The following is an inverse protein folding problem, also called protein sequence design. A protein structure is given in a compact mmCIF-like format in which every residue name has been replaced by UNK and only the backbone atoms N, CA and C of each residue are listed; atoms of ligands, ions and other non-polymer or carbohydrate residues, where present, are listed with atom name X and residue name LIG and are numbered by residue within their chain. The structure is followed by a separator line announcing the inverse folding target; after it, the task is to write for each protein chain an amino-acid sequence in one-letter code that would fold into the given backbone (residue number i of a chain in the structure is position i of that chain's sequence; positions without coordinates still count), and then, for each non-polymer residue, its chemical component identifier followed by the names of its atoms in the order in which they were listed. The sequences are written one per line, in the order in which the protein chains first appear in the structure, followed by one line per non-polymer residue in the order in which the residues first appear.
data_IF_041488580523
#
_entry.id   IF_041488580523
#
_cell.length_a   1.000
_cell.length_b   1.000
_cell.length_c   1.000
_cell.angle_alpha   90.00
_cell.angle_beta   90.00
_cell.angle_gamma   90.00
#
_symmetry.space_group_name_H-M   'P 1'
#
loop_
_entity.id
_entity.type
_entity.pdbx_description
1 polymer ?
#
# COMPACT_ATOMS: atom_id res chain seq x y z
N UNK A 1 20.87 22.12 -30.52
CA UNK A 1 20.41 20.84 -30.79
C UNK A 1 20.12 19.63 -29.77
N UNK A 2 21.13 19.54 -29.39
CA UNK A 2 21.67 18.69 -28.45
C UNK A 2 20.61 18.14 -27.35
N UNK A 3 20.50 20.00 -27.07
CA UNK A 3 19.71 19.97 -25.68
C UNK A 3 18.12 19.73 -26.22
N UNK A 4 17.94 20.01 -26.59
CA UNK A 4 16.36 20.04 -27.23
C UNK A 4 15.70 18.67 -27.18
N UNK A 5 16.21 17.36 -27.40
CA UNK A 5 16.73 16.28 -26.80
C UNK A 5 15.92 15.67 -25.73
N UNK A 6 17.34 16.44 -24.83
CA UNK A 6 17.71 15.94 -23.58
C UNK A 6 16.12 16.77 -22.24
N UNK A 7 15.92 17.86 -23.34
CA UNK A 7 14.75 18.34 -22.48
C UNK A 7 13.22 17.33 -22.68
N UNK A 8 13.27 17.10 -24.10
CA UNK A 8 11.92 16.00 -24.45
C UNK A 8 12.09 14.96 -23.81
N UNK A 9 12.84 14.18 -23.07
CA UNK A 9 13.53 13.29 -22.60
C UNK A 9 12.50 13.19 -21.05
N UNK A 10 13.45 14.22 -20.48
CA UNK A 10 13.29 14.70 -19.12
C UNK A 10 11.63 15.16 -19.03
N UNK A 11 10.86 15.92 -20.21
CA UNK A 11 9.23 15.85 -19.94
C UNK A 11 8.61 14.45 -19.99
N UNK A 12 8.93 13.89 -20.47
CA UNK A 12 8.29 12.49 -20.79
C UNK A 12 8.22 12.11 -19.58
N UNK A 13 9.38 11.80 -18.81
CA UNK A 13 9.49 11.10 -17.58
C UNK A 13 8.44 12.02 -16.49
N UNK A 14 8.31 13.07 -16.67
CA UNK A 14 7.46 13.79 -15.90
C UNK A 14 5.98 13.31 -15.62
N UNK A 15 5.82 12.83 -17.33
CA UNK A 15 4.32 12.66 -17.03
C UNK A 15 3.90 10.87 -16.76
N UNK A 16 5.21 10.37 -16.22
CA UNK A 16 5.15 8.76 -15.65
C UNK A 16 4.24 8.66 -14.94
N UNK A 17 2.90 7.18 -15.06
CA UNK A 17 2.38 7.21 -14.32
C UNK A 17 2.98 6.93 -13.15
N UNK A 18 1.87 6.94 -11.79
CA UNK A 18 2.41 6.30 -10.67
C UNK A 18 2.48 4.98 -10.50
N UNK A 19 3.52 4.55 -9.66
CA UNK A 19 4.40 3.00 -10.16
C UNK A 19 3.30 2.09 -9.24
N UNK A 20 3.28 0.78 -9.16
CA UNK A 20 2.72 -0.20 -8.29
C UNK A 20 3.20 -0.03 -6.72
N UNK A 21 4.92 0.13 -7.14
CA UNK A 21 6.07 0.68 -5.66
C UNK A 21 4.89 1.36 -4.92
N UNK A 22 4.44 2.87 -5.50
CA UNK A 22 4.61 3.76 -4.51
C UNK A 22 3.34 3.26 -3.90
N UNK A 23 1.98 2.70 -4.81
CA UNK A 23 1.05 2.63 -4.05
C UNK A 23 1.17 1.70 -2.94
N UNK A 24 1.77 0.62 -3.42
CA UNK A 24 2.28 -0.26 -2.54
C UNK A 24 2.95 0.31 -1.09
N UNK A 25 3.45 1.19 -0.97
CA UNK A 25 4.36 2.05 -0.14
C UNK A 25 3.51 2.58 0.59
N UNK A 26 2.49 3.66 0.01
CA UNK A 26 1.29 4.20 0.38
C UNK A 26 0.44 3.80 1.70
N UNK A 27 -0.13 2.32 1.05
CA UNK A 27 -0.79 1.74 1.41
C UNK A 27 0.27 0.94 2.85
N UNK A 28 1.29 0.78 2.60
CA UNK A 28 1.78 -0.05 4.01
C UNK A 28 2.14 0.92 5.08
N UNK A 29 2.26 2.33 4.69
CA UNK A 29 2.11 3.62 5.51
C UNK A 29 1.09 3.81 6.12
N UNK A 30 0.16 3.63 5.57
CA UNK A 30 -1.24 4.04 6.21
C UNK A 30 -1.75 2.62 7.15
N UNK A 31 -1.22 1.26 6.46
CA UNK A 31 -1.62 0.16 7.35
C UNK A 31 -0.72 0.08 8.96
N UNK A 32 0.35 0.63 8.97
CA UNK A 32 1.22 0.99 9.99
C UNK A 32 0.85 2.00 10.98
N UNK A 33 0.29 3.02 10.32
CA UNK A 33 -0.31 4.10 11.43
C UNK A 33 -1.80 3.43 12.00
N UNK A 34 -2.30 2.40 11.23
CA UNK A 34 -3.56 2.31 11.38
C UNK A 34 -3.12 0.65 12.69
N UNK A 35 -2.27 0.42 12.88
CA UNK A 35 -2.15 -0.61 14.21
C UNK A 35 -2.41 -0.02 15.52
N UNK A 36 -2.95 -1.05 16.21
CA UNK A 36 -2.95 -0.11 17.75
C UNK A 36 -1.62 0.04 18.28
N UNK A 37 -1.87 0.90 19.22
CA UNK A 37 -1.03 1.55 19.68
C UNK A 37 -0.22 0.52 20.95
N UNK A 38 0.44 0.10 20.78
CA UNK A 38 0.82 -1.03 22.00
C UNK A 38 1.95 -1.00 22.28
N UNK A 39 2.49 -0.40 23.57
CA UNK A 39 3.66 0.06 23.24
C UNK A 39 4.56 -1.55 23.41
N UNK A 40 5.80 -0.56 22.65
CA UNK A 40 6.78 -1.46 22.35
C UNK A 40 6.45 -2.69 20.96
N UNK A 41 5.78 -2.73 20.39
CA UNK A 41 5.45 -3.23 19.58
C UNK A 41 6.30 -2.67 17.99
N UNK A 42 6.60 -3.54 17.77
CA UNK A 42 8.04 -3.41 16.04
C UNK A 42 7.45 -4.61 15.06
N UNK A 43 7.13 -3.95 13.89
CA UNK A 43 6.95 -4.16 12.82
C UNK A 43 8.19 -4.90 12.31
N UNK A 44 8.40 -6.23 12.02
CA UNK A 44 9.16 -7.18 11.77
C UNK A 44 9.48 -7.16 10.11
N UNK A 45 8.22 -7.07 9.64
CA UNK A 45 7.79 -7.20 8.26
C UNK A 45 6.87 -7.42 7.53
N UNK A 46 6.50 -6.46 6.11
CA UNK A 46 5.55 -6.86 5.77
C UNK A 46 5.41 -6.55 4.29
N UNK A 47 4.34 -7.04 3.80
CA UNK A 47 4.23 -7.40 2.46
C UNK A 47 2.70 -7.81 1.76
N UNK A 48 2.86 -7.14 0.27
CA UNK A 48 1.38 -7.13 -0.12
C UNK A 48 1.19 -8.52 -0.80
N UNK A 49 -0.10 -8.36 -0.84
CA UNK A 49 -0.77 -9.29 -1.76
C UNK A 49 -2.32 -8.76 -2.66
N UNK A 50 -2.77 -9.77 -3.46
CA UNK A 50 -4.18 -9.59 -4.33
C UNK A 50 -5.05 -9.69 -3.23
N UNK A 51 -6.36 -8.89 -3.86
CA UNK A 51 -7.31 -9.07 -2.67
C UNK A 51 -7.67 -10.78 -3.10
N UNK A 52 -8.42 -11.52 -2.28
CA UNK A 52 -9.50 -12.48 -2.31
C UNK A 52 -10.48 -12.12 -3.82
N UNK A 53 -10.11 -13.39 -4.93
CA UNK A 53 -11.06 -12.90 -6.31
C UNK A 53 -12.49 -12.45 -5.58
N UNK A 54 -13.20 -13.76 -4.74
CA UNK A 54 -14.32 -13.52 -3.83
C UNK A 54 -15.17 -12.02 -3.70
N UNK A 55 -14.18 -10.89 -3.06
CA UNK A 55 -13.88 -10.08 -2.48
C UNK A 55 -14.10 -9.08 -3.66
N UNK A 56 -12.82 -9.11 -4.51
CA UNK A 56 -13.34 -8.65 -5.80
C UNK A 56 -14.42 -8.41 -6.59
N UNK A 57 -15.28 -9.96 -6.94
CA UNK A 57 -16.40 -9.69 -7.59
C UNK A 57 -17.32 -8.84 -7.04
N UNK A 58 -17.41 -8.76 -5.52
CA UNK A 58 -18.38 -7.89 -5.30
C UNK A 58 -18.06 -6.45 -5.19
N UNK A 59 -16.56 -5.91 -5.17
CA UNK A 59 -15.95 -4.48 -5.19
C UNK A 59 -16.47 -3.57 -5.97
N UNK A 60 -17.07 -2.81 -6.11
CA UNK A 60 -17.90 -1.58 -6.81
C UNK A 60 -17.31 -0.72 -7.21
N UNK A 61 -15.96 -0.25 -6.44
CA UNK A 61 -15.19 0.94 -6.22
C UNK A 61 -14.15 1.11 -8.14
N UNK A 62 -13.85 2.07 -8.06
CA UNK A 62 -12.53 2.43 -9.39
C UNK A 62 -11.47 1.58 -9.28
N UNK A 63 -10.99 2.38 -7.99
CA UNK A 63 -9.03 1.37 -7.83
C UNK A 63 -9.38 0.39 -7.17
N UNK A 64 -8.76 -0.53 -7.93
CA UNK A 64 -8.61 -1.76 -6.93
C UNK A 64 -8.06 -2.03 -5.53
N UNK A 65 -8.72 -2.74 -4.88
CA UNK A 65 -7.57 -2.63 -3.56
C UNK A 65 -6.54 -3.88 -3.41
N UNK A 66 -5.79 -3.47 -2.51
CA UNK A 66 -4.51 -4.09 -2.30
C UNK A 66 -4.82 -5.05 -0.57
N UNK A 67 -3.97 -6.00 -0.64
CA UNK A 67 -4.26 -6.63 0.50
C UNK A 67 -2.92 -5.96 1.42
N UNK A 68 -2.33 -5.63 2.40
CA UNK A 68 -0.99 -5.29 3.37
C UNK A 68 -1.50 -6.41 4.69
N UNK A 69 -0.10 -6.69 4.80
CA UNK A 69 -0.11 -7.87 6.06
C UNK A 69 1.30 -7.37 6.51
N UNK A 70 1.14 -7.12 7.78
CA UNK A 70 1.94 -6.10 9.09
C UNK A 70 2.27 -7.88 9.72
N UNK A 71 3.06 -8.15 9.82
CA UNK A 71 3.92 -9.15 10.85
C UNK A 71 5.01 -8.29 12.02
N UNK A 72 3.73 -8.22 12.90
CA UNK A 72 4.45 -7.61 14.33
C UNK A 72 5.32 -8.07 15.70
N UNK A 73 5.42 -7.62 16.50
CA UNK A 73 6.14 -8.65 17.66
C UNK A 73 5.63 -7.22 18.84
N UNK A 74 5.45 -7.66 19.77
CA UNK A 74 4.93 -7.05 20.96
C UNK A 74 4.60 -8.23 22.12
N UNK A 75 5.79 -7.47 22.87
CA UNK A 75 5.45 -8.49 24.53
C UNK A 75 5.80 -9.84 24.11
N UNK A 76 6.87 -10.30 22.73
CA UNK A 76 7.49 -11.61 23.36
C UNK A 76 6.44 -12.00 21.97
N UNK A 77 5.56 -11.46 21.52
CA UNK A 77 4.45 -12.18 21.25
C UNK A 77 4.04 -11.98 19.62
N UNK A 78 4.48 -12.78 18.70
CA UNK A 78 4.29 -12.33 17.24
C UNK A 78 2.83 -12.38 16.49
N UNK A 79 2.25 -11.46 16.09
CA UNK A 79 1.15 -11.64 15.32
C UNK A 79 0.96 -10.89 14.11
N UNK A 80 -0.44 -11.10 13.18
CA UNK A 80 -0.15 -10.51 11.63
C UNK A 80 -1.44 -9.64 12.06
N UNK A 81 -1.25 -8.53 11.49
CA UNK A 81 -2.51 -7.85 11.07
C UNK A 81 -2.64 -7.68 9.54
N UNK A 82 -3.60 -7.52 9.08
CA UNK A 82 -4.43 -8.04 7.80
C UNK A 82 -5.03 -6.42 7.02
N UNK A 83 -4.87 -5.80 5.80
CA UNK A 83 -5.24 -4.73 5.80
C UNK A 83 -6.10 -4.37 4.49
N UNK A 84 -7.23 -4.01 4.47
CA UNK A 84 -7.27 -3.96 2.40
C UNK A 84 -6.94 -2.65 2.56
N UNK A 85 -6.45 -2.08 1.34
CA UNK A 85 -6.42 -0.71 1.10
C UNK A 85 -6.53 -0.01 -0.32
N UNK A 86 -7.33 0.87 -0.33
CA UNK A 86 -7.42 1.89 -1.55
C UNK A 86 -7.14 2.97 -1.52
N UNK A 87 -6.23 3.01 -2.76
CA UNK A 87 -5.70 4.57 -2.90
C UNK A 87 -6.84 4.80 -4.28
N UNK A 88 -7.31 6.05 -3.89
CA UNK A 88 -8.42 7.09 -4.31
C UNK A 88 -8.08 8.97 -4.27
N UNK A 89 -7.74 9.09 -5.58
CA UNK A 89 -7.08 10.62 -5.59
C UNK A 89 -6.52 10.67 -4.83
N UNK A 90 -5.14 9.82 -5.16
CA UNK A 90 -3.98 10.19 -4.21
C UNK A 90 -3.64 9.94 -2.88
N UNK A 91 -4.58 9.51 -1.84
CA UNK A 91 -5.14 9.36 -0.84
C UNK A 91 -4.83 7.67 -0.40
N UNK A 92 -4.46 7.11 0.39
CA UNK A 92 -4.88 5.37 0.75
C UNK A 92 -5.33 5.49 2.21
N UNK A 93 -6.91 4.72 1.67
CA UNK A 93 -7.53 4.23 3.22
C UNK A 93 -7.72 2.83 3.24
N UNK A 94 -7.70 2.40 4.71
CA UNK A 94 -6.78 0.97 4.78
C UNK A 94 -8.12 0.74 5.93
N UNK A 95 -8.75 -0.62 6.07
CA UNK A 95 -9.39 -1.15 6.74
C UNK A 95 -9.08 -2.41 7.43
N UNK A 96 -9.15 -2.96 8.83
CA UNK A 96 -8.66 -4.02 8.97
C UNK A 96 -9.41 -5.14 8.61
N UNK A 97 -9.06 -6.39 8.08
CA UNK A 97 -9.52 -7.41 7.69
C UNK A 97 -9.97 -8.45 9.04
N UNK A 98 -10.87 -9.39 9.54
CA UNK A 98 -10.76 -10.51 10.28
C UNK A 98 -9.66 -11.24 9.49
N UNK A 99 -8.80 -12.21 9.46
CA UNK A 99 -8.41 -13.16 9.65
C UNK A 99 -9.25 -14.69 10.15
#
# INVERSE_FOLDING_TARGET
MRIAFTVGVLAALLFAPISRAETNKTCTIKAAEALPRIAGLVIRKSKTRPVPAAILASWKGQSQPIMIDLDVVAAGEAQTYSYMCVVTHGAAFVQRTMN
#
